data_IF_148094822262
#
_entry.id   IF_148094822262
#
_cell.length_a   1.000
_cell.length_b   1.000
_cell.length_c   1.000
_cell.angle_alpha   90.00
_cell.angle_beta   90.00
_cell.angle_gamma   90.00
#
_symmetry.space_group_name_H-M   'P 1'
#
loop_
_entity.id
_entity.type
_entity.pdbx_description
1 polymer ?
#
# COMPACT_ATOMS: atom_id res chain seq x y z
N UNK A 1 10.59 -20.76 23.45
CA UNK A 1 10.57 -20.31 21.71
C UNK A 1 11.88 -18.76 22.05
N UNK A 2 12.34 -19.11 20.92
CA UNK A 2 13.66 -17.76 20.94
C UNK A 2 13.28 -17.06 20.89
N UNK A 3 14.10 -15.35 20.88
CA UNK A 3 13.90 -14.27 19.91
C UNK A 3 14.28 -14.58 18.69
N UNK A 4 14.98 -15.43 18.38
CA UNK A 4 15.00 -15.33 16.79
C UNK A 4 13.73 -16.05 16.10
N UNK A 5 13.44 -16.70 17.02
CA UNK A 5 11.80 -17.75 16.15
C UNK A 5 10.82 -16.55 16.29
N UNK A 6 10.76 -16.07 17.77
CA UNK A 6 9.56 -14.78 17.58
C UNK A 6 10.03 -13.98 16.62
N UNK A 7 11.23 -13.55 16.40
CA UNK A 7 11.39 -12.19 15.14
C UNK A 7 10.82 -12.58 13.71
N UNK A 8 10.81 -14.26 13.27
CA UNK A 8 10.86 -14.85 12.59
C UNK A 8 9.48 -14.98 11.94
N UNK A 9 8.61 -15.48 13.12
CA UNK A 9 7.38 -15.66 13.27
C UNK A 9 6.48 -14.27 12.82
N UNK A 10 7.06 -13.39 13.49
CA UNK A 10 6.82 -11.76 13.07
C UNK A 10 6.46 -11.28 11.90
N UNK A 11 7.78 -11.79 11.46
CA UNK A 11 8.03 -11.11 10.05
C UNK A 11 7.22 -12.06 8.47
N UNK A 12 7.07 -13.05 9.13
CA UNK A 12 6.35 -13.95 8.50
C UNK A 12 4.32 -14.01 8.32
N UNK A 13 4.06 -13.05 9.46
CA UNK A 13 2.84 -13.33 9.29
C UNK A 13 2.42 -11.76 9.05
N UNK A 14 3.37 -10.74 8.97
CA UNK A 14 3.18 -9.13 8.34
C UNK A 14 3.37 -9.62 7.15
N UNK A 15 4.29 -10.37 6.32
CA UNK A 15 3.92 -10.86 5.19
C UNK A 15 3.00 -11.32 4.46
N UNK A 16 2.62 -12.45 5.24
CA UNK A 16 1.04 -13.20 4.86
C UNK A 16 0.07 -11.60 5.13
N UNK A 17 0.07 -11.20 5.44
CA UNK A 17 -0.61 -9.86 6.14
C UNK A 17 -1.06 -9.01 4.86
N UNK A 18 0.70 -8.36 3.87
CA UNK A 18 0.68 -7.81 2.98
C UNK A 18 -0.03 -8.36 1.67
N UNK A 19 0.36 -9.77 1.86
CA UNK A 19 -0.44 -10.41 0.75
C UNK A 19 -2.07 -10.77 0.95
N UNK A 20 -2.69 -11.08 2.09
CA UNK A 20 -4.09 -10.55 2.28
C UNK A 20 -4.31 -9.43 1.74
N UNK A 21 -3.88 -8.65 2.09
CA UNK A 21 -4.31 -7.11 1.53
C UNK A 21 -4.37 -6.91 0.25
N UNK A 22 -3.25 -7.26 -0.32
CA UNK A 22 -3.37 -7.74 -2.04
C UNK A 22 -4.40 -7.90 -2.92
N UNK A 23 -4.57 -9.05 -2.45
CA UNK A 23 -5.99 -10.41 -2.84
C UNK A 23 -7.68 -9.37 -2.82
N UNK A 24 -7.91 -8.82 -1.17
CA UNK A 24 -8.90 -8.11 -0.85
C UNK A 24 -8.44 -6.61 -1.72
N UNK A 25 -7.63 -5.29 -2.24
CA UNK A 25 -7.59 -4.29 -2.62
C UNK A 25 -8.10 -5.18 -4.42
N UNK A 26 -7.43 -6.01 -4.93
CA UNK A 26 -7.91 -6.59 -6.24
C UNK A 26 -9.25 -6.76 -6.50
N UNK A 27 -9.86 -7.81 -5.16
CA UNK A 27 -11.20 -8.02 -5.28
C UNK A 27 -12.12 -6.67 -5.46
N UNK A 28 -11.69 -5.75 -3.85
CA UNK A 28 -12.12 -4.70 -4.03
C UNK A 28 -12.46 -3.42 -5.66
N UNK A 29 -11.58 -3.66 -6.47
CA UNK A 29 -11.15 -3.14 -7.69
C UNK A 29 -11.84 -3.96 -8.77
N UNK A 30 -11.99 -5.12 -8.69
CA UNK A 30 -13.44 -5.89 -9.93
C UNK A 30 -14.90 -5.72 -9.05
N UNK A 31 -14.92 -5.65 -7.68
CA UNK A 31 -16.33 -5.11 -7.65
C UNK A 31 -16.30 -3.80 -7.76
N UNK A 32 -15.52 -2.69 -7.78
CA UNK A 32 -15.92 -1.13 -8.26
C UNK A 32 -16.09 -1.56 -9.60
N UNK A 33 -15.39 -2.06 -10.38
CA UNK A 33 -15.79 -2.20 -12.36
C UNK A 33 -16.96 -2.74 -12.25
N UNK A 34 -17.67 -3.90 -11.60
CA UNK A 34 -18.66 -4.68 -11.93
C UNK A 34 -19.96 -4.06 -11.46
N UNK A 35 -19.68 -3.21 -10.00
CA UNK A 35 -20.95 -2.00 -9.95
C UNK A 35 -21.28 -1.23 -10.41
N UNK A 36 -20.63 -1.18 -12.20
CA UNK A 36 -21.08 -0.05 -12.93
C UNK A 36 -21.80 -1.05 -14.47
N UNK A 37 -22.18 -2.38 -13.63
CA UNK A 37 -23.28 -3.15 -14.75
C UNK A 37 -22.72 -3.61 -16.34
N UNK A 38 -23.14 -4.53 -16.78
CA UNK A 38 -23.12 -4.60 -18.19
C UNK A 38 -22.68 -3.38 -19.26
N UNK A 39 -21.63 -3.30 -19.54
CA UNK A 39 -21.00 -2.47 -20.40
C UNK A 39 -21.11 -2.22 -21.98
N UNK A 40 -22.48 -1.64 -22.58
CA UNK A 40 -22.59 -1.80 -23.91
C UNK A 40 -21.51 -1.29 -24.66
N UNK A 41 -20.99 -2.22 -25.47
CA UNK A 41 -19.32 -1.91 -26.42
C UNK A 41 -19.66 -0.25 -26.67
N UNK A 42 -18.81 0.47 -26.91
CA UNK A 42 -16.99 0.43 -26.81
C UNK A 42 -16.85 0.85 -25.13
N UNK A 43 -17.75 1.21 -24.30
CA UNK A 43 -17.13 1.82 -22.96
C UNK A 43 -16.82 0.91 -21.98
N UNK A 44 -15.47 1.18 -21.06
CA UNK A 44 -14.87 0.55 -20.22
C UNK A 44 -15.13 0.56 -18.95
N UNK A 45 -15.15 0.11 -17.86
CA UNK A 45 -15.36 0.59 -16.36
C UNK A 45 -14.68 1.77 -16.22
N UNK A 46 -15.06 2.65 -15.59
CA UNK A 46 -14.53 3.46 -14.77
C UNK A 46 -13.38 3.36 -13.58
N UNK A 47 -11.89 3.65 -14.12
CA UNK A 47 -11.62 3.29 -13.00
C UNK A 47 -11.08 4.74 -12.23
N UNK A 48 -12.15 4.62 -10.76
CA UNK A 48 -12.26 5.70 -9.84
C UNK A 48 -11.11 5.89 -9.25
N UNK A 49 -10.40 4.79 -9.03
CA UNK A 49 -9.32 4.55 -7.64
C UNK A 49 -7.96 5.44 -8.46
N UNK A 50 -7.64 4.97 -10.03
CA UNK A 50 -6.63 6.11 -10.80
C UNK A 50 -7.14 7.05 -10.74
N UNK A 51 -8.18 7.70 -11.37
CA UNK A 51 -8.83 9.10 -11.51
C UNK A 51 -8.46 10.01 -9.98
N UNK A 52 -8.77 9.36 -8.76
CA UNK A 52 -8.86 9.80 -7.93
C UNK A 52 -7.31 9.86 -7.34
N UNK A 53 -6.14 9.58 -8.13
CA UNK A 53 -4.79 9.51 -7.92
C UNK A 53 -4.07 10.15 -8.89
N UNK A 54 -5.10 10.82 -10.22
CA UNK A 54 -4.58 11.55 -11.25
C UNK A 54 -4.27 12.81 -11.34
N UNK A 55 -2.69 12.87 -10.69
CA UNK A 55 -1.76 14.39 -10.64
C UNK A 55 -1.37 14.84 -12.32
N UNK A 56 -1.66 16.37 -11.89
CA UNK A 56 -0.96 16.89 -12.95
C UNK A 56 0.20 17.96 -12.76
N UNK A 57 0.89 18.64 -13.51
CA UNK A 57 1.63 19.66 -12.96
C UNK A 57 1.95 20.60 -13.63
N UNK A 58 1.94 21.73 -12.74
CA UNK A 58 2.22 23.24 -13.47
C UNK A 58 3.59 23.78 -12.82
N UNK A 59 3.70 25.00 -13.47
CA UNK A 59 5.08 25.74 -12.89
C UNK A 59 4.67 26.55 -11.87
N UNK A 60 5.48 26.29 -10.39
CA UNK A 60 5.38 26.89 -9.36
C UNK A 60 5.04 28.51 -9.90
N UNK A 61 4.11 29.08 -8.91
CA UNK A 61 3.93 30.96 -9.26
C UNK A 61 5.27 31.26 -8.66
N UNK A 62 6.26 31.30 -7.82
CA UNK A 62 7.66 31.91 -7.66
C UNK A 62 8.26 31.17 -8.73
N UNK A 63 7.99 30.51 -9.53
CA UNK A 63 9.31 30.73 -10.77
C UNK A 63 10.14 29.39 -10.62
N UNK A 64 10.09 29.07 -9.17
CA UNK A 64 11.21 27.45 -8.95
C UNK A 64 10.59 25.98 -8.87
N UNK A 65 10.55 25.63 -9.67
CA UNK A 65 10.21 24.20 -9.58
C UNK A 65 8.62 23.87 -9.89
N UNK A 66 8.30 22.60 -9.74
CA UNK A 66 7.10 21.82 -10.42
C UNK A 66 5.99 22.11 -9.22
N UNK A 67 4.66 22.82 -9.17
CA UNK A 67 3.55 21.77 -8.22
C UNK A 67 2.60 20.87 -8.80
N UNK A 68 2.18 19.74 -8.06
CA UNK A 68 1.14 18.82 -8.81
C UNK A 68 0.34 18.72 -7.91
N UNK A 69 -0.68 18.82 -8.18
CA UNK A 69 -2.50 18.96 -7.89
C UNK A 69 -3.13 18.01 -8.56
N UNK A 70 -4.11 17.52 -7.94
CA UNK A 70 -4.92 16.66 -8.43
C UNK A 70 -5.91 16.97 -9.19
N UNK A 71 -6.19 15.91 -10.55
CA UNK A 71 -7.02 16.74 -11.58
C UNK A 71 -8.52 16.79 -10.98
N UNK A 72 -9.13 15.79 -10.30
CA UNK A 72 -10.59 15.16 -10.24
C UNK A 72 -11.04 15.86 -9.20
N UNK A 73 -10.27 16.51 -7.75
CA UNK A 73 -10.79 17.19 -6.58
C UNK A 73 -9.39 17.57 -6.15
N UNK A 74 -9.83 18.45 -4.52
CA UNK A 74 -9.05 19.18 -4.33
C UNK A 74 -8.39 18.47 -3.26
N UNK A 75 -7.53 17.69 -3.51
CA UNK A 75 -7.11 17.05 -2.30
C UNK A 75 -7.92 16.27 -1.52
N UNK A 76 -8.89 16.03 -1.27
CA UNK A 76 -9.85 14.98 -1.10
C UNK A 76 -10.26 13.59 -1.66
N UNK A 77 -9.50 12.88 -2.31
CA UNK A 77 -9.04 11.55 -2.31
C UNK A 77 -10.52 10.82 -1.69
N UNK A 78 -10.81 10.44 -0.52
CA UNK A 78 -11.59 10.37 0.42
C UNK A 78 -13.44 10.39 -0.17
N UNK A 79 -13.32 11.74 -0.15
CA UNK A 79 -14.78 12.54 -0.11
C UNK A 79 -14.93 12.36 -1.73
N UNK A 80 -14.05 12.62 -2.98
CA UNK A 80 -13.99 11.74 -4.42
C UNK A 80 -14.67 10.30 -4.49
N UNK A 81 -14.09 9.45 -3.58
CA UNK A 81 -14.17 8.11 -3.76
C UNK A 81 -15.19 7.71 -3.64
N UNK A 82 -15.81 8.35 -1.94
CA UNK A 82 -16.85 8.28 -1.28
C UNK A 82 -18.42 8.42 -2.46
N UNK A 83 -18.17 9.80 -3.35
CA UNK A 83 -19.27 9.90 -4.32
C UNK A 83 -19.67 9.10 -5.44
N UNK A 84 -18.37 8.61 -5.53
CA UNK A 84 -18.14 7.95 -6.71
C UNK A 84 -18.58 6.04 -6.91
N UNK A 85 -17.66 5.57 -6.25
CA UNK A 85 -17.60 4.04 -5.58
C UNK A 85 -17.45 3.77 -4.60
N UNK A 86 -18.28 3.18 -3.29
CA UNK A 86 -17.93 2.69 -2.45
C UNK A 86 -17.12 1.82 -2.33
N UNK A 87 -17.11 0.90 -3.12
CA UNK A 87 -15.75 -0.03 -3.94
C UNK A 87 -14.02 -0.01 -4.14
N UNK A 88 -14.36 1.47 -4.67
CA UNK A 88 -12.74 1.93 -4.70
C UNK A 88 -12.78 3.09 -3.73
N UNK A 89 -13.63 3.69 -3.02
CA UNK A 89 -12.94 3.60 -1.73
C UNK A 89 -12.51 2.54 -0.71
N UNK A 90 -12.95 1.77 -0.44
CA UNK A 90 -12.73 0.32 0.42
C UNK A 90 -11.04 -0.11 -0.23
N UNK A 91 -10.85 0.27 -1.83
CA UNK A 91 -9.60 -0.59 -2.18
C UNK A 91 -8.69 0.82 -1.92
N UNK A 92 -9.10 1.92 -1.89
CA UNK A 92 -8.17 2.74 -1.20
C UNK A 92 -7.68 3.08 0.20
N UNK A 93 -8.70 2.49 1.28
CA UNK A 93 -8.41 2.42 2.58
C UNK A 93 -7.49 0.91 2.50
N UNK A 94 -7.70 -0.05 2.03
CA UNK A 94 -6.89 -1.23 1.78
C UNK A 94 -5.35 -1.40 1.54
N UNK A 95 -5.29 -0.05 0.54
CA UNK A 95 -4.01 0.55 0.01
C UNK A 95 -3.59 0.96 1.16
N UNK A 96 -4.00 2.25 1.70
CA UNK A 96 -3.08 2.89 3.23
C UNK A 96 -3.57 1.83 3.99
N UNK A 97 -3.88 0.57 4.72
CA UNK A 97 -3.52 -0.58 5.94
C UNK A 97 -2.35 -1.22 5.12
N UNK A 98 -2.26 -1.59 4.07
CA UNK A 98 -1.23 -2.50 2.91
C UNK A 98 0.20 -1.49 3.02
N UNK A 99 0.42 -0.06 2.78
CA UNK A 99 1.53 0.70 3.59
C UNK A 99 1.87 0.65 4.48
N UNK A 100 0.70 0.69 6.04
CA UNK A 100 1.35 0.46 6.80
C UNK A 100 1.75 -0.91 7.10
N UNK A 101 1.04 -1.97 6.79
CA UNK A 101 1.56 -3.70 6.46
C UNK A 101 3.15 -3.71 6.45
N UNK A 102 3.47 -3.23 5.07
CA UNK A 102 4.90 -2.86 4.30
C UNK A 102 6.09 -2.25 5.75
N UNK A 103 5.48 -1.43 6.44
CA UNK A 103 6.43 -0.65 6.88
C UNK A 103 6.50 -1.92 8.38
N UNK A 104 5.83 -2.42 8.52
CA UNK A 104 5.79 -3.01 9.74
C UNK A 104 6.54 -4.34 9.43
N UNK A 105 6.57 -4.86 8.18
CA UNK A 105 7.49 -5.69 7.23
C UNK A 105 8.85 -5.70 7.32
N UNK A 106 8.90 -4.41 6.78
CA UNK A 106 10.44 -3.67 6.91
C UNK A 106 10.86 -3.48 8.38
N UNK A 107 10.15 -3.59 9.54
CA UNK A 107 10.68 -3.64 10.68
C UNK A 107 11.13 -4.25 11.18
N UNK A 108 9.95 -5.79 10.84
CA UNK A 108 10.38 -7.07 11.51
C UNK A 108 12.00 -7.47 10.57
N UNK A 109 11.83 -7.07 9.28
CA UNK A 109 13.12 -7.62 8.68
C UNK A 109 14.55 -7.36 9.64
N UNK A 110 14.76 -5.91 10.02
CA UNK A 110 15.64 -5.32 10.34
C UNK A 110 16.03 -5.93 12.05
N UNK A 111 14.54 -6.56 12.76
CA UNK A 111 14.93 -7.38 13.79
C UNK A 111 15.75 -8.46 13.41
N UNK A 112 15.37 -9.41 12.26
CA UNK A 112 15.81 -10.82 12.46
C UNK A 112 16.66 -10.14 12.03
N UNK A 113 17.57 -8.73 11.17
CA UNK A 113 18.65 -9.12 10.99
C UNK A 113 19.82 -8.58 11.99
N UNK A 114 19.30 -8.01 12.78
CA UNK A 114 19.81 -7.54 13.94
C UNK A 114 20.48 -8.53 14.92
N UNK A 115 18.72 -9.69 15.08
CA UNK A 115 19.25 -10.63 16.00
C UNK A 115 20.49 -11.86 15.22
N UNK A 116 20.59 -11.84 14.03
CA UNK A 116 21.39 -12.52 13.26
C UNK A 116 22.75 -12.16 13.39
N UNK A 117 23.16 -10.60 13.12
CA UNK A 117 23.95 -10.00 13.03
C UNK A 117 24.60 -10.45 14.98
N UNK A 118 24.10 -10.03 15.45
CA UNK A 118 24.47 -10.43 16.88
C UNK A 118 24.60 -12.06 17.49
N UNK A 119 24.28 -13.36 16.77
CA UNK A 119 24.61 -14.44 16.58
C UNK A 119 26.33 -14.53 15.88
N UNK A 120 26.15 -13.78 14.59
CA UNK A 120 27.79 -14.09 14.19
C UNK A 120 28.17 -13.93 15.86
N UNK A 121 28.76 -12.15 15.55
CA UNK A 121 29.63 -11.66 16.49
C UNK A 121 29.79 -12.47 17.97
N UNK A 122 29.10 -13.09 18.63
CA UNK A 122 28.85 -14.06 19.78
C UNK A 122 30.04 -15.26 19.58
N UNK A 123 29.44 -16.30 18.02
CA UNK A 123 30.47 -17.14 17.66
C UNK A 123 32.06 -16.66 17.62
N UNK A 124 32.01 -15.66 16.82
CA UNK A 124 33.55 -15.05 16.33
C UNK A 124 34.00 -15.32 17.69
N UNK A 125 33.51 -14.41 18.72
CA UNK A 125 34.04 -14.15 19.94
C UNK A 125 34.47 -15.35 21.16
N UNK A 126 33.96 -16.38 20.42
CA UNK A 126 33.65 -17.78 21.48
C UNK A 126 35.25 -18.52 20.49
N UNK A 127 35.43 -18.09 19.66
CA UNK A 127 36.17 -18.98 18.79
C UNK A 127 37.58 -17.70 18.65
N UNK A 128 38.36 -16.43 19.60
CA UNK A 128 39.11 -16.53 19.68
C UNK A 128 39.79 -16.02 20.89
#
# INVERSE_FOLDING_TARGET
MTPLEQAVIALVQAQDEVKRLGKEIGAAICRSEEAQGEMIYPKEPTNWLKLAYQREREAADNGYGWEYYYVNHDDDIEGYLAEHSPHALQAHLLIQQRREARRVVGAARRRVSLIGRNLVKARTQEQS
#
